data_IF_324240867663
#
_entry.id   IF_324240867663
#
_cell.length_a   1.000
_cell.length_b   1.000
_cell.length_c   1.000
_cell.angle_alpha   90.00
_cell.angle_beta   90.00
_cell.angle_gamma   90.00
#
_symmetry.space_group_name_H-M   'P 1'
#
loop_
_entity.id
_entity.type
_entity.pdbx_description
1 polymer ?
#
# COMPACT_ATOMS: atom_id res chain seq x y z
N UNK A 1 -6.08 -16.68 9.07
CA UNK A 1 -7.03 -16.61 8.07
C UNK A 1 -6.12 -16.95 6.96
N UNK A 2 -5.86 -18.35 7.02
CA UNK A 2 -4.84 -19.21 6.61
C UNK A 2 -4.72 -20.07 5.07
N UNK A 3 -5.87 -20.73 5.06
CA UNK A 3 -6.66 -21.65 4.32
C UNK A 3 -6.22 -21.54 3.17
N UNK A 4 -6.12 -20.72 2.50
CA UNK A 4 -6.38 -20.46 0.69
C UNK A 4 -5.34 -20.73 0.42
N UNK A 5 -4.00 -20.62 0.68
CA UNK A 5 -2.84 -20.78 -0.33
C UNK A 5 -2.29 -22.11 -0.39
N UNK A 6 -2.71 -23.28 0.42
CA UNK A 6 -2.18 -24.38 0.49
C UNK A 6 -3.27 -25.77 -0.14
N UNK A 7 -3.91 -25.15 -1.33
CA UNK A 7 -4.36 -26.10 -2.60
C UNK A 7 -3.11 -25.79 -2.93
N UNK A 8 -3.00 -27.73 -3.43
CA UNK A 8 -2.26 -28.51 -4.05
C UNK A 8 -1.64 -27.62 -5.38
N UNK A 9 -3.04 -27.34 -6.36
CA UNK A 9 -2.80 -27.16 -7.85
C UNK A 9 -1.37 -25.61 -7.60
N UNK A 10 -1.85 -24.58 -6.28
CA UNK A 10 -0.80 -23.76 -6.53
C UNK A 10 0.92 -23.84 -6.30
N UNK A 11 1.13 -25.12 -5.54
CA UNK A 11 2.01 -25.48 -4.24
C UNK A 11 2.61 -26.36 -6.13
N UNK A 12 1.88 -26.99 -6.88
CA UNK A 12 2.57 -27.19 -8.14
C UNK A 12 3.07 -27.07 -8.91
N UNK A 13 1.95 -25.79 -9.39
CA UNK A 13 2.70 -24.82 -10.22
C UNK A 13 3.66 -23.87 -10.05
N UNK A 14 3.70 -23.69 -8.26
CA UNK A 14 5.16 -22.94 -8.05
C UNK A 14 6.47 -24.06 -8.40
N UNK A 15 6.22 -25.05 -7.94
CA UNK A 15 7.55 -26.52 -8.33
C UNK A 15 7.54 -26.29 -9.94
N UNK A 16 6.67 -26.43 -11.09
CA UNK A 16 7.07 -26.83 -12.31
C UNK A 16 7.76 -25.26 -12.45
N UNK A 17 7.70 -24.41 -11.97
CA UNK A 17 8.38 -22.86 -12.40
C UNK A 17 9.30 -22.81 -11.96
N UNK A 18 9.61 -23.69 -10.71
CA UNK A 18 11.07 -23.72 -10.22
C UNK A 18 11.07 -22.20 -8.94
N UNK A 19 9.72 -22.18 -8.49
CA UNK A 19 9.86 -20.81 -7.64
C UNK A 19 9.62 -21.40 -6.45
N UNK A 20 10.54 -21.47 -5.06
CA UNK A 20 10.60 -22.05 -4.19
C UNK A 20 9.40 -21.37 -2.79
N UNK A 21 7.92 -21.57 -2.62
CA UNK A 21 7.79 -21.33 -1.70
C UNK A 21 7.88 -21.47 -0.37
N UNK A 22 7.97 -19.86 0.01
CA UNK A 22 8.34 -19.97 1.78
C UNK A 22 7.44 -19.48 2.25
N UNK A 23 6.75 -20.33 3.34
CA UNK A 23 5.34 -19.77 4.40
C UNK A 23 6.39 -19.14 5.67
N UNK A 24 5.27 -17.98 5.90
CA UNK A 24 5.31 -17.07 7.17
C UNK A 24 5.38 -18.27 8.59
N UNK A 25 5.96 -18.04 9.45
CA UNK A 25 5.41 -18.97 10.72
C UNK A 25 4.26 -18.26 11.12
N UNK A 26 3.76 -18.97 11.68
CA UNK A 26 2.45 -18.75 12.42
C UNK A 26 2.73 -18.15 13.63
N UNK A 27 2.27 -16.69 13.55
CA UNK A 27 2.36 -15.82 14.46
C UNK A 27 4.03 -14.85 14.81
N UNK A 28 3.98 -14.79 13.35
CA UNK A 28 5.27 -13.99 13.17
C UNK A 28 4.51 -13.02 11.72
N UNK A 29 3.89 -12.24 12.45
CA UNK A 29 3.70 -10.82 11.19
C UNK A 29 4.38 -10.46 11.03
N UNK A 30 5.72 -9.98 11.49
CA UNK A 30 6.92 -9.14 11.18
C UNK A 30 7.14 -9.68 10.14
N UNK A 31 7.42 -10.65 9.96
CA UNK A 31 8.04 -11.28 8.18
C UNK A 31 6.96 -11.34 6.98
N UNK A 32 5.51 -10.31 7.35
CA UNK A 32 5.13 -10.05 6.19
C UNK A 32 4.81 -8.77 5.82
N UNK A 33 4.99 -7.78 7.30
CA UNK A 33 5.17 -6.40 7.45
C UNK A 33 5.41 -5.63 6.40
N UNK A 34 6.33 -5.94 5.27
CA UNK A 34 7.07 -5.13 4.19
C UNK A 34 5.73 -5.32 2.76
N UNK A 35 5.45 -6.40 2.67
CA UNK A 35 4.13 -6.77 2.01
C UNK A 35 3.07 -6.13 2.22
N UNK A 36 2.71 -6.18 3.55
CA UNK A 36 1.30 -5.00 4.41
C UNK A 36 1.20 -3.86 3.94
N UNK A 37 2.54 -3.28 4.47
CA UNK A 37 3.14 -1.57 3.96
C UNK A 37 2.35 -1.10 2.69
N UNK A 38 3.23 -2.04 1.33
CA UNK A 38 3.19 -1.89 -0.13
C UNK A 38 1.73 -2.14 -0.33
N UNK A 39 1.05 -3.23 0.40
CA UNK A 39 -0.57 -3.71 0.09
C UNK A 39 -1.19 -2.23 0.20
N UNK A 40 -0.75 -1.90 1.46
CA UNK A 40 -1.88 -0.49 2.23
C UNK A 40 -1.31 0.93 0.87
N UNK A 41 0.11 1.26 1.00
CA UNK A 41 0.31 2.37 -0.03
C UNK A 41 -0.20 1.99 -1.36
N UNK A 42 -0.84 0.76 -2.17
CA UNK A 42 -0.83 0.44 -2.89
C UNK A 42 -2.44 0.88 -3.25
N UNK A 43 -3.33 0.68 -2.37
CA UNK A 43 -4.70 0.50 -1.93
C UNK A 43 -5.15 2.33 -1.45
N UNK A 44 -4.21 2.49 -1.01
CA UNK A 44 -4.40 4.50 -0.53
C UNK A 44 -4.26 5.55 -1.95
N UNK A 45 -2.91 4.78 -2.28
CA UNK A 45 -2.98 5.40 -3.61
C UNK A 45 -3.92 5.43 -4.57
N UNK A 46 -4.30 4.03 -4.86
CA UNK A 46 -5.43 3.75 -6.25
C UNK A 46 -6.69 4.36 -6.10
N UNK A 47 -7.23 4.28 -4.59
CA UNK A 47 -8.37 4.52 -3.85
C UNK A 47 -8.25 6.37 -3.90
N UNK A 48 -7.12 7.05 -3.68
CA UNK A 48 -7.49 8.18 -3.97
C UNK A 48 -7.52 8.95 -5.12
N UNK A 49 -6.53 8.04 -6.45
CA UNK A 49 -6.53 8.64 -7.41
C UNK A 49 -7.98 8.72 -8.49
N UNK A 50 -8.69 7.57 -7.88
CA UNK A 50 -10.23 7.08 -8.42
C UNK A 50 -11.45 8.00 -7.88
N UNK A 51 -10.75 8.27 -6.80
CA UNK A 51 -11.66 9.00 -5.75
C UNK A 51 -11.72 10.46 -6.71
N UNK A 52 -10.59 11.45 -6.64
CA UNK A 52 -9.89 12.50 -6.89
C UNK A 52 -10.20 12.56 -9.17
N UNK A 53 -10.26 11.65 -9.39
CA UNK A 53 -11.03 11.73 -10.75
C UNK A 53 -12.58 11.18 -11.06
N UNK A 54 -13.20 11.07 -10.42
CA UNK A 54 -14.98 10.56 -9.92
C UNK A 54 -15.05 9.12 -10.65
N UNK A 55 -14.03 8.25 -10.65
CA UNK A 55 -14.51 7.17 -11.44
C UNK A 55 -15.15 6.58 -10.58
N UNK A 56 -16.05 5.51 -11.46
CA UNK A 56 -16.71 4.23 -10.73
C UNK A 56 -15.59 3.24 -9.76
N UNK A 57 -16.29 2.26 -9.18
CA UNK A 57 -15.32 1.43 -8.45
C UNK A 57 -14.82 0.10 -9.56
N UNK A 58 -15.84 -0.26 -10.41
CA UNK A 58 -15.33 -0.68 -11.50
C UNK A 58 -13.84 -0.47 -12.39
N UNK A 59 -13.45 0.47 -11.98
CA UNK A 59 -11.78 0.90 -12.43
C UNK A 59 -11.06 0.80 -11.30
N UNK A 60 -11.22 0.06 -10.08
CA UNK A 60 -10.29 -0.03 -9.33
C UNK A 60 -8.87 -0.76 -9.39
N UNK A 61 -8.93 -2.62 -10.14
CA UNK A 61 -7.82 -2.85 -11.09
C UNK A 61 -6.94 -1.24 -12.23
N UNK A 62 -7.83 -1.06 -12.85
CA UNK A 62 -7.06 0.12 -13.34
C UNK A 62 -6.03 1.01 -12.69
N UNK A 63 -6.72 1.60 -11.84
CA UNK A 63 -6.75 2.28 -10.56
C UNK A 63 -5.79 1.68 -9.67
N UNK A 64 -5.14 0.66 -9.35
CA UNK A 64 -3.78 -0.14 -8.72
C UNK A 64 -2.70 -0.39 -9.65
N UNK A 65 -3.55 -0.75 -11.27
CA UNK A 65 -1.83 -0.77 -12.41
C UNK A 65 -1.40 0.67 -12.14
N UNK A 66 -2.20 1.92 -12.41
CA UNK A 66 -1.66 2.99 -12.98
C UNK A 66 -0.94 3.62 -11.48
N UNK A 67 -1.30 2.80 -10.23
CA UNK A 67 -0.37 3.13 -8.81
C UNK A 67 0.62 2.42 -8.66
N UNK A 68 0.50 1.11 -8.98
CA UNK A 68 1.79 0.22 -9.36
C UNK A 68 2.92 1.07 -10.33
N UNK A 69 2.36 0.67 -10.91
CA UNK A 69 3.12 1.73 -12.34
C UNK A 69 3.61 2.71 -11.76
N UNK A 70 3.24 4.12 -11.15
CA UNK A 70 3.54 5.06 -10.36
C UNK A 70 4.78 4.97 -9.62
N UNK A 71 4.52 4.11 -8.98
CA UNK A 71 5.16 3.72 -7.48
C UNK A 71 6.65 3.10 -8.41
N UNK A 72 6.55 2.32 -8.99
CA UNK A 72 7.53 1.60 -9.89
C UNK A 72 8.92 2.54 -10.95
N UNK A 73 8.25 3.67 -11.22
CA UNK A 73 8.83 4.48 -12.23
C UNK A 73 8.86 6.21 -11.07
N UNK A 74 8.98 6.11 -10.04
CA UNK A 74 8.67 7.26 -9.30
C UNK A 74 10.11 7.06 -8.77
N UNK A 75 10.89 8.10 -8.58
CA UNK A 75 11.85 8.45 -7.80
C UNK A 75 11.96 7.94 -6.18
N UNK A 76 12.63 6.84 -5.88
CA UNK A 76 12.45 6.42 -4.59
C UNK A 76 13.67 6.89 -3.53
N UNK A 77 13.03 7.19 -2.12
CA UNK A 77 14.14 7.63 -1.60
C UNK A 77 14.74 6.52 -0.80
N UNK A 78 14.50 5.64 -0.62
CA UNK A 78 15.61 3.73 -0.27
C UNK A 78 16.24 4.06 -1.19
N UNK A 79 16.16 4.26 -2.41
CA UNK A 79 17.09 3.85 -3.66
C UNK A 79 18.20 5.41 -4.29
N UNK A 80 17.96 6.18 -3.01
CA UNK A 80 18.85 7.25 -3.61
C UNK A 80 17.82 8.23 -5.14
N UNK A 81 16.87 8.26 -4.96
CA UNK A 81 15.92 8.57 -6.35
C UNK A 81 16.38 8.14 -7.27
N UNK A 82 16.60 6.73 -7.15
CA UNK A 82 16.57 6.01 -8.67
C UNK A 82 15.27 5.21 -8.73
N UNK A 83 15.06 4.79 -10.00
CA UNK A 83 13.47 4.11 -10.30
C UNK A 83 13.35 2.46 -10.26
N UNK A 84 12.88 2.34 -8.94
CA UNK A 84 12.59 0.63 -8.68
C UNK A 84 12.69 -0.28 -9.73
N UNK A 85 12.30 0.03 -10.93
CA UNK A 85 12.07 -0.38 -12.00
C UNK A 85 13.27 -0.38 -12.57
N UNK A 86 14.36 0.27 -12.80
CA UNK A 86 15.73 0.36 -13.34
C UNK A 86 16.61 -0.40 -12.60
N UNK A 87 16.19 -0.73 -11.24
CA UNK A 87 17.44 -1.12 -10.45
C UNK A 87 16.90 -2.45 -10.66
N UNK A 88 15.25 -3.00 -10.65
CA UNK A 88 15.03 -4.07 -10.41
C UNK A 88 15.36 -5.22 -12.12
N UNK A 89 15.45 -4.24 -12.94
CA UNK A 89 15.42 -4.60 -14.63
C UNK A 89 17.34 -4.63 -14.48
N UNK A 90 18.11 -4.77 -13.70
CA UNK A 90 19.60 -4.63 -13.87
C UNK A 90 20.07 -3.99 -14.21
N UNK A 91 19.34 -2.26 -14.19
CA UNK A 91 20.29 -0.86 -15.43
C UNK A 91 21.91 -1.15 -14.85
N UNK A 92 22.34 -1.15 -15.97
CA UNK A 92 23.86 -0.86 -16.36
C UNK A 92 24.40 -0.18 -15.71
N UNK A 93 25.35 -1.02 -14.78
CA UNK A 93 26.53 0.27 -14.40
C UNK A 93 27.06 1.37 -14.99
N UNK A 94 27.18 2.40 -14.54
CA UNK A 94 28.42 3.26 -15.26
C UNK A 94 27.59 3.66 -16.46
N UNK A 95 26.88 4.94 -16.55
CA UNK A 95 26.74 6.04 -17.61
C UNK A 95 27.15 7.48 -16.55
N UNK A 96 28.60 7.76 -16.67
CA UNK A 96 28.69 8.98 -16.26
C UNK A 96 27.82 9.82 -16.98
N UNK A 97 27.30 10.83 -15.70
CA UNK A 97 27.18 12.17 -15.99
C UNK A 97 26.62 12.58 -17.25
N UNK A 98 25.35 12.50 -17.77
CA UNK A 98 24.65 13.22 -18.80
C UNK A 98 23.75 14.26 -17.84
N UNK A 99 24.62 15.69 -17.64
CA UNK A 99 23.81 16.35 -17.31
C UNK A 99 22.57 17.11 -17.49
N UNK A 100 21.09 16.13 -17.52
CA UNK A 100 20.14 16.58 -17.30
C UNK A 100 20.08 17.98 -16.26
N UNK A 101 20.10 19.10 -17.16
CA UNK A 101 20.10 20.62 -16.19
C UNK A 101 18.93 20.76 -16.43
N UNK A 102 17.90 19.76 -15.42
CA UNK A 102 16.79 20.51 -15.13
C UNK A 102 17.00 21.91 -14.53
N UNK A 103 16.19 22.76 -14.97
CA UNK A 103 16.48 24.28 -14.50
C UNK A 103 15.60 24.32 -13.55
N UNK A 104 15.85 24.36 -12.22
CA UNK A 104 15.45 24.53 -11.09
C UNK A 104 14.88 25.82 -10.99
N UNK A 105 14.50 26.41 -11.60
CA UNK A 105 13.19 27.57 -11.23
C UNK A 105 12.00 27.41 -10.84
N UNK A 106 11.68 25.92 -10.56
CA UNK A 106 10.63 26.13 -9.86
C UNK A 106 10.68 26.28 -8.10
N UNK A 107 9.57 27.14 -7.72
CA UNK A 107 9.69 27.46 -6.14
C UNK A 107 10.11 26.07 -5.27
N UNK A 108 10.97 25.80 -4.38
CA UNK A 108 10.77 24.62 -3.43
C UNK A 108 9.58 24.70 -2.58
N UNK A 109 8.55 24.05 -2.95
CA UNK A 109 7.56 23.85 -2.13
C UNK A 109 8.06 22.87 -1.04
N UNK A 110 8.80 23.61 -0.15
CA UNK A 110 8.40 23.07 1.24
C UNK A 110 7.55 22.16 1.23
N UNK A 111 8.31 20.83 1.46
CA UNK A 111 7.48 19.66 1.71
C UNK A 111 6.97 19.88 3.44
N UNK A 112 5.54 20.10 3.93
CA UNK A 112 5.49 20.33 4.80
C UNK A 112 5.66 18.87 5.69
N UNK A 113 6.37 18.85 6.09
CA UNK A 113 6.70 17.23 7.33
C UNK A 113 5.87 17.51 7.80
N UNK A 114 4.48 16.39 8.68
CA UNK A 114 4.20 16.34 9.67
C UNK A 114 5.09 15.94 11.23
N UNK A 115 5.14 17.58 11.37
CA UNK A 115 5.22 17.74 12.79
C UNK A 115 4.88 16.21 14.22
N UNK A 116 3.89 15.44 13.60
CA UNK A 116 3.34 14.43 14.77
C UNK A 116 4.96 13.33 15.39
N UNK A 117 4.67 13.94 16.35
CA UNK A 117 5.50 12.58 17.07
C UNK A 117 4.75 11.29 16.80
N UNK A 118 5.44 10.41 16.38
CA UNK A 118 5.31 9.10 16.12
C UNK A 118 4.75 8.56 17.75
N UNK A 119 3.90 8.05 18.10
CA UNK A 119 3.62 7.73 19.57
C UNK A 119 3.95 6.18 18.85
N UNK A 120 4.22 5.07 19.49
CA UNK A 120 3.97 3.90 19.97
C UNK A 120 2.52 3.79 19.66
N UNK A 121 1.94 2.31 18.99
CA UNK A 121 0.47 2.36 18.74
C UNK A 121 0.27 1.54 20.22
N UNK A 122 -0.68 2.33 21.18
CA UNK A 122 -1.05 1.42 22.45
C UNK A 122 -1.67 0.27 22.03
N UNK A 123 -1.54 -0.77 22.32
CA UNK A 123 -2.23 -2.10 21.84
C UNK A 123 -3.06 -2.14 22.84
N UNK A 124 -4.18 -2.02 21.72
CA UNK A 124 -6.12 -2.44 22.30
C UNK A 124 -5.60 -3.67 22.79
N UNK A 125 -6.16 -4.06 24.17
CA UNK A 125 -6.28 -5.51 24.73
C UNK A 125 -7.15 -6.69 23.58
N UNK A 126 -6.98 -7.58 24.09
CA UNK A 126 -7.11 -8.78 23.24
C UNK A 126 -8.97 -9.02 23.42
N UNK A 127 -9.65 -8.65 24.40
CA UNK A 127 -10.58 -8.94 24.89
C UNK A 127 -12.07 -8.08 24.61
N UNK A 128 -11.44 -6.71 23.61
CA UNK A 128 -12.72 -6.18 23.34
C UNK A 128 -12.20 -5.13 22.19
N UNK A 129 -13.18 -5.54 20.46
CA UNK A 129 -13.88 -4.90 19.73
C UNK A 129 -12.75 -5.82 18.54
N UNK A 130 -13.05 -6.61 17.94
CA UNK A 130 -13.77 -7.00 16.57
C UNK A 130 -14.51 -6.44 16.30
N UNK A 131 -14.50 -5.06 15.38
CA UNK A 131 -15.50 -4.12 14.59
C UNK A 131 -16.01 -5.50 13.50
N UNK A 132 -16.84 -6.31 13.57
CA UNK A 132 -17.30 -6.69 12.45
C UNK A 132 -18.38 -5.97 11.61
N UNK A 133 -17.48 -5.40 10.55
CA UNK A 133 -18.07 -4.71 9.36
C UNK A 133 -19.46 -5.62 8.71
N UNK A 134 -20.75 -5.25 9.40
CA UNK A 134 -21.95 -5.68 9.23
C UNK A 134 -22.48 -5.11 7.58
N UNK A 135 -22.92 -5.89 7.37
CA UNK A 135 -23.41 -5.52 5.49
C UNK A 135 -24.20 -3.97 5.39
N UNK A 136 -24.05 -3.16 6.19
CA UNK A 136 -24.57 -2.03 6.24
C UNK A 136 -24.20 -0.83 5.53
N UNK A 137 -23.02 -0.61 4.67
CA UNK A 137 -22.22 -0.08 3.94
C UNK A 137 -21.24 0.97 4.80
N UNK A 138 -20.28 1.82 4.26
CA UNK A 138 -19.64 2.63 4.55
C UNK A 138 -20.11 4.22 5.09
N UNK A 139 -20.24 4.86 5.70
CA UNK A 139 -20.98 6.37 5.34
C UNK A 139 -19.79 6.89 4.89
N UNK A 140 -20.89 7.68 4.10
CA UNK A 140 -19.71 8.43 2.54
C UNK A 140 -19.24 10.04 3.56
N UNK A 141 -19.39 9.94 4.62
CA UNK A 141 -19.24 11.35 5.37
C UNK A 141 -19.44 11.04 6.91
N UNK A 142 -18.80 12.01 7.89
CA UNK A 142 -18.69 11.86 9.21
C UNK A 142 -19.81 12.52 10.06
N UNK A 143 -20.64 12.68 9.23
CA UNK A 143 -22.14 13.96 9.34
C UNK A 143 -23.10 12.72 9.91
N UNK A 144 -22.92 11.72 8.86
CA UNK A 144 -24.02 10.74 8.17
C UNK A 144 -23.28 9.62 9.19
N UNK A 145 -21.62 9.03 10.05
CA UNK A 145 -21.51 8.54 10.97
C UNK A 145 -22.05 8.80 12.24
N UNK A 146 -22.03 10.17 12.39
CA UNK A 146 -23.00 10.73 13.73
C UNK A 146 -24.41 10.16 14.05
N UNK A 147 -24.73 10.05 12.51
CA UNK A 147 -26.43 9.85 12.83
C UNK A 147 -26.86 8.16 12.77
N UNK A 148 -25.88 7.58 12.56
CA UNK A 148 -25.97 5.84 12.36
C UNK A 148 -26.71 5.58 13.79
N UNK A 149 -27.49 4.53 13.56
CA UNK A 149 -28.12 4.13 14.87
C UNK A 149 -26.77 3.71 15.80
N UNK A 150 -26.05 3.23 15.67
CA UNK A 150 -24.62 2.62 16.53
C UNK A 150 -23.77 3.33 16.92
N UNK A 151 -24.47 5.21 16.62
CA UNK A 151 -23.18 6.18 17.33
C UNK A 151 -22.99 5.87 18.42
N UNK A 152 -24.35 5.43 19.36
CA UNK A 152 -24.32 5.44 20.78
C UNK A 152 -22.99 4.02 20.71
N UNK A 153 -22.77 3.13 20.40
CA UNK A 153 -21.94 2.38 20.50
C UNK A 153 -20.55 2.42 20.43
N UNK A 154 -20.26 3.29 20.06
CA UNK A 154 -19.19 3.88 19.42
C UNK A 154 -18.25 5.68 19.96
N UNK A 155 -18.99 5.96 20.81
CA UNK A 155 -18.65 6.58 21.89
C UNK A 155 -18.49 6.18 23.52
#
# INVERSE_FOLDING_TARGET
>A
MEESYIDGGFSEYCAAQGIRMEKTIPGTPQQNGVTERMNRTLNERARSMRLHAGLPKTFWADAVSTAAYLINRGPSVPMEFRLPEEVWSGGEEDKENVNSQVDLSTPVVEVRRSSRNTRPPQRYSPVLNYLLLTDGGEPECYDEALQDENSSKWS
#
